data_IF_742509865484
#
_entry.id   IF_742509865484
#
_cell.length_a   1.000
_cell.length_b   1.000
_cell.length_c   1.000
_cell.angle_alpha   90.00
_cell.angle_beta   90.00
_cell.angle_gamma   90.00
#
_symmetry.space_group_name_H-M   'P 1'
#
loop_
_entity.id
_entity.type
_entity.pdbx_description
1 polymer ?
#
# COMPACT_ATOMS: atom_id res chain seq x y z
N UNK A 1 -2.00 -10.27 -12.60
CA UNK A 1 -1.07 -9.20 -12.74
C UNK A 1 -2.38 -8.03 -13.24
N UNK A 2 -1.97 -7.43 -12.86
CA UNK A 2 -2.44 -5.74 -13.74
C UNK A 2 -2.10 -4.98 -13.92
N UNK A 3 -1.71 -4.08 -14.81
CA UNK A 3 -0.93 -2.73 -15.08
C UNK A 3 -1.45 -1.93 -14.16
N UNK A 4 -0.40 -1.13 -13.47
CA UNK A 4 -1.22 -0.32 -12.75
C UNK A 4 -1.65 1.13 -13.38
N UNK A 5 -1.29 1.84 -14.48
CA UNK A 5 -1.85 2.41 -15.26
C UNK A 5 -3.06 2.23 -16.07
N UNK A 6 -3.62 0.56 -16.53
CA UNK A 6 -4.96 0.49 -17.58
C UNK A 6 -6.27 0.90 -16.60
N UNK A 7 -6.44 1.23 -14.76
CA UNK A 7 -7.44 1.85 -14.16
C UNK A 7 -7.32 2.86 -13.41
N UNK A 8 -6.12 3.67 -13.61
CA UNK A 8 -5.46 5.34 -12.48
C UNK A 8 -6.05 5.91 -12.77
N UNK A 9 -7.15 6.33 -13.76
CA UNK A 9 -8.12 7.53 -14.11
C UNK A 9 -9.32 6.63 -14.18
N UNK A 10 -9.80 5.50 -13.92
CA UNK A 10 -11.58 4.79 -14.17
C UNK A 10 -12.15 6.23 -13.20
N UNK A 11 -13.86 6.18 -13.81
CA UNK A 11 -14.45 6.88 -13.17
C UNK A 11 -15.24 6.25 -12.08
N UNK A 12 -14.56 5.46 -11.13
CA UNK A 12 -14.64 5.55 -9.71
C UNK A 12 -14.76 6.04 -8.97
N UNK A 13 -15.09 6.54 -7.68
CA UNK A 13 -15.55 7.42 -6.92
C UNK A 13 -13.95 7.37 -5.71
N UNK A 14 -13.46 6.63 -5.70
CA UNK A 14 -12.51 6.31 -5.17
C UNK A 14 -11.21 6.69 -5.69
N UNK A 15 -11.57 6.32 -7.26
CA UNK A 15 -10.11 7.02 -7.86
C UNK A 15 -9.92 8.43 -8.21
N UNK A 16 -11.01 8.90 -8.28
CA UNK A 16 -11.58 10.30 -8.45
C UNK A 16 -10.95 11.03 -7.45
N UNK A 17 -11.46 10.63 -6.11
CA UNK A 17 -11.07 11.42 -4.80
C UNK A 17 -10.07 11.14 -4.19
N UNK A 18 -9.32 9.46 -4.51
CA UNK A 18 -7.62 9.36 -4.57
C UNK A 18 -6.63 10.26 -5.93
N UNK A 19 -7.47 10.81 -7.12
CA UNK A 19 -6.29 11.93 -8.06
C UNK A 19 -5.50 9.85 -8.30
N UNK A 20 -5.98 8.91 -8.41
CA UNK A 20 -5.51 7.47 -9.06
C UNK A 20 -6.01 6.84 -7.83
N UNK A 21 -5.26 5.60 -7.44
CA UNK A 21 -5.52 4.96 -6.54
C UNK A 21 -4.11 5.69 -5.36
N UNK A 22 -5.51 5.59 -4.39
CA UNK A 22 -4.92 6.06 -3.09
C UNK A 22 -6.24 5.13 -1.69
N UNK A 23 -6.51 3.79 -1.98
CA UNK A 23 -7.38 2.95 -1.21
C UNK A 23 -6.35 1.67 -0.62
N UNK A 24 -7.00 1.46 0.53
CA UNK A 24 -6.88 0.06 1.30
C UNK A 24 -7.70 -0.91 0.39
N UNK A 25 -7.20 -2.03 0.55
CA UNK A 25 -7.12 -3.27 0.01
C UNK A 25 -7.07 -4.41 1.03
N UNK A 26 -8.53 -5.09 1.41
CA UNK A 26 -9.04 -5.82 2.56
C UNK A 26 -7.91 -7.18 1.81
N UNK A 27 -7.17 -7.66 2.51
CA UNK A 27 -6.63 -8.87 2.56
C UNK A 27 -7.74 -10.22 2.77
N UNK A 28 -8.34 -10.70 2.22
CA UNK A 28 -9.29 -11.39 2.75
C UNK A 28 -8.90 -12.77 2.76
N UNK A 29 -9.32 -13.64 3.59
CA UNK A 29 -8.96 -14.93 4.32
C UNK A 29 -7.99 -15.03 5.41
N UNK A 30 -7.33 -13.51 5.64
CA UNK A 30 -6.31 -13.47 6.32
C UNK A 30 -6.59 -13.53 7.81
N UNK A 31 -5.65 -14.24 8.72
CA UNK A 31 -5.99 -14.14 10.12
C UNK A 31 -5.15 -12.97 10.86
N UNK A 32 -5.24 -11.64 11.22
CA UNK A 32 -3.92 -11.16 12.31
C UNK A 32 -3.05 -11.95 12.98
N UNK A 33 -1.87 -11.40 12.88
CA UNK A 33 -0.97 -11.92 13.02
C UNK A 33 0.08 -13.08 12.48
N UNK A 34 -1.19 -13.24 11.25
CA UNK A 34 -0.06 -14.54 10.35
C UNK A 34 0.76 -13.86 9.12
N UNK A 35 1.91 -14.39 8.61
CA UNK A 35 2.06 -13.38 8.18
C UNK A 35 2.34 -14.60 6.63
N UNK A 36 2.17 -13.60 5.61
CA UNK A 36 1.09 -14.24 4.80
C UNK A 36 1.71 -12.85 2.94
N UNK A 37 1.67 -13.61 2.03
CA UNK A 37 1.53 -12.54 1.46
C UNK A 37 0.61 -11.64 0.62
N UNK A 38 1.14 -10.30 0.54
CA UNK A 38 0.19 -9.10 0.70
C UNK A 38 -0.17 -8.54 -0.69
N UNK A 39 0.90 -8.14 -1.71
CA UNK A 39 1.34 -8.20 -2.79
C UNK A 39 2.61 -8.50 -3.48
N UNK A 40 2.28 -8.60 -4.85
CA UNK A 40 3.72 -8.13 -5.91
C UNK A 40 3.67 -6.90 -6.68
N UNK A 41 4.64 -6.73 -7.09
CA UNK A 41 4.91 -5.26 -7.59
C UNK A 41 5.59 -6.12 -8.56
N UNK A 42 6.00 -5.95 -9.68
CA UNK A 42 7.04 -6.29 -10.82
C UNK A 42 6.82 -5.05 -12.10
N UNK A 43 7.91 -4.98 -12.53
CA UNK A 43 8.22 -4.25 -13.48
C UNK A 43 9.10 -5.10 -14.49
N UNK A 44 8.03 -5.28 -15.74
CA UNK A 44 8.42 -5.96 -16.83
C UNK A 44 9.59 -5.72 -17.37
N UNK A 45 10.25 -4.30 -17.74
CA UNK A 45 11.17 -3.94 -18.42
C UNK A 45 12.70 -3.96 -17.86
N UNK A 46 12.40 -3.89 -16.84
CA UNK A 46 13.90 -4.44 -16.01
C UNK A 46 13.68 -5.98 -15.05
N UNK A 47 12.81 -6.58 -15.04
CA UNK A 47 12.33 -8.04 -14.88
C UNK A 47 12.33 -7.85 -13.37
N UNK A 48 12.09 -6.71 -12.39
CA UNK A 48 12.63 -6.45 -10.70
C UNK A 48 11.20 -6.65 -10.52
N UNK A 49 11.32 -7.66 -9.21
CA UNK A 49 10.42 -7.70 -8.52
C UNK A 49 10.46 -7.49 -7.18
N UNK A 50 8.94 -6.69 -6.33
CA UNK A 50 9.07 -7.17 -4.59
C UNK A 50 7.93 -8.01 -4.54
N UNK A 51 7.80 -8.82 -3.70
CA UNK A 51 6.64 -9.10 -3.04
C UNK A 51 7.02 -8.61 -1.54
N UNK A 52 5.17 -8.17 -0.86
CA UNK A 52 5.40 -7.79 0.31
C UNK A 52 4.18 -8.91 1.09
N UNK A 53 4.73 -9.33 2.25
CA UNK A 53 4.07 -9.98 3.35
C UNK A 53 4.15 -9.31 4.45
N UNK A 54 3.03 -9.50 5.27
CA UNK A 54 2.85 -8.36 6.80
C UNK A 54 1.90 -9.52 7.31
N UNK A 55 1.67 -9.54 8.40
CA UNK A 55 0.94 -10.07 9.16
C UNK A 55 -0.65 -9.19 9.53
N UNK A 56 -0.54 -7.96 8.85
CA UNK A 56 -1.91 -6.81 9.43
C UNK A 56 -2.51 -7.14 7.84
N UNK A 57 -3.38 -7.09 8.35
CA UNK A 57 -5.34 -7.69 7.41
C UNK A 57 -5.57 -6.18 6.19
N UNK A 58 -5.11 -5.15 6.17
CA UNK A 58 -5.21 -4.58 4.92
C UNK A 58 -3.61 -4.24 4.52
N UNK A 59 -3.64 -3.25 3.41
CA UNK A 59 -2.54 -3.12 2.71
C UNK A 59 -3.49 -1.73 1.47
N UNK A 60 -2.72 -0.25 1.84
CA UNK A 60 -3.04 0.62 1.47
C UNK A 60 -2.13 0.63 -0.17
N UNK A 61 -2.64 0.88 -1.77
CA UNK A 61 -1.97 0.99 -2.36
C UNK A 61 -2.25 2.62 -3.05
N UNK A 62 -0.87 3.44 -2.70
CA UNK A 62 -0.84 4.94 -3.16
C UNK A 62 -0.26 5.26 -4.23
N UNK A 63 -0.66 5.93 -5.03
CA UNK A 63 0.44 5.83 -6.54
C UNK A 63 0.98 7.19 -6.80
N UNK A 64 0.71 7.92 -5.80
CA UNK A 64 1.64 9.26 -5.23
C UNK A 64 0.69 10.20 -6.37
N UNK A 65 -0.82 10.24 -6.38
CA UNK A 65 -1.59 11.24 -7.14
C UNK A 65 -1.90 12.81 -6.26
N UNK A 66 -1.46 13.36 -5.15
CA UNK A 66 -1.24 14.19 -4.39
C UNK A 66 -0.11 14.61 -4.41
N UNK A 67 1.26 14.23 -4.97
CA UNK A 67 2.17 14.70 -4.60
C UNK A 67 2.29 15.95 -6.19
N UNK A 68 2.89 16.66 -6.00
CA UNK A 68 3.13 18.24 -6.74
C UNK A 68 3.54 17.68 -8.43
N UNK A 69 3.11 18.59 -8.77
CA UNK A 69 3.33 18.27 -10.33
C UNK A 69 4.59 18.55 -10.96
N UNK A 70 5.07 19.72 -10.20
CA UNK A 70 6.65 20.40 -10.43
C UNK A 70 7.40 19.64 -9.57
N UNK A 71 7.07 18.75 -8.73
CA UNK A 71 8.22 17.88 -8.15
C UNK A 71 8.55 18.37 -6.33
N UNK A 72 8.35 17.43 -5.53
CA UNK A 72 9.09 17.93 -4.42
C UNK A 72 10.47 17.51 -4.33
N UNK A 73 11.46 18.32 -3.68
CA UNK A 73 12.80 17.85 -3.41
C UNK A 73 12.94 16.51 -2.90
N UNK A 74 13.77 16.04 -3.51
CA UNK A 74 14.13 14.44 -3.55
C UNK A 74 15.70 13.85 -2.89
N UNK A 75 15.95 13.08 -2.67
CA UNK A 75 17.29 12.38 -2.33
C UNK A 75 18.04 12.77 -3.65
N UNK A 76 19.42 13.03 -3.53
CA UNK A 76 20.37 13.43 -4.83
C UNK A 76 19.67 14.45 -5.76
N UNK A 77 19.23 15.70 -4.96
CA UNK A 77 18.90 16.39 -5.96
C UNK A 77 17.69 16.16 -6.94
N UNK A 78 17.01 14.67 -6.69
CA UNK A 78 15.50 14.31 -7.51
C UNK A 78 14.74 15.02 -7.19
N UNK A 79 13.40 14.93 -8.09
CA UNK A 79 12.40 15.00 -7.92
C UNK A 79 11.26 14.02 -7.40
N UNK A 80 10.36 14.16 -7.06
CA UNK A 80 9.37 12.81 -6.37
C UNK A 80 8.60 13.77 -7.26
N UNK A 81 7.26 13.26 -8.19
CA UNK A 81 6.59 13.99 -8.74
C UNK A 81 5.55 13.51 -8.69
N UNK A 82 4.22 13.74 -9.26
CA UNK A 82 2.96 13.32 -9.27
C UNK A 82 3.43 11.82 -10.50
N UNK A 83 2.69 11.06 -9.78
CA UNK A 83 2.28 9.35 -9.85
C UNK A 83 3.64 8.61 -10.79
N UNK A 84 4.84 9.16 -9.62
CA UNK A 84 5.98 8.81 -10.04
C UNK A 84 6.65 7.32 -9.13
N UNK A 85 5.87 6.94 -8.35
CA UNK A 85 6.05 5.86 -7.15
C UNK A 85 4.59 5.22 -7.02
N UNK A 86 5.28 4.40 -6.34
CA UNK A 86 3.59 3.35 -5.59
C UNK A 86 4.57 3.53 -4.15
N UNK A 87 3.66 3.44 -3.46
CA UNK A 87 3.62 3.28 -1.65
C UNK A 87 2.81 1.88 -1.14
N UNK A 88 3.23 1.21 -0.49
CA UNK A 88 2.38 -0.22 -0.46
C UNK A 88 2.53 -0.07 1.43
N UNK A 89 1.21 0.03 1.75
CA UNK A 89 1.44 0.44 3.28
C UNK A 89 0.86 -0.35 3.99
N UNK A 90 1.24 -1.35 4.91
CA UNK A 90 0.23 -2.46 5.37
C UNK A 90 -0.01 -2.21 6.45
N UNK A 91 -1.46 -2.52 7.13
CA UNK A 91 -2.20 -1.52 8.12
C UNK A 91 -2.72 -2.69 8.30
N UNK A 92 -3.93 -2.09 9.36
CA UNK A 92 -5.19 -2.19 10.41
C UNK A 92 -6.13 -1.23 8.82
N UNK A 93 -7.34 -1.83 8.74
CA UNK A 93 -8.46 -0.65 7.99
C UNK A 93 -8.75 0.53 8.41
N UNK A 94 -8.94 1.63 7.83
CA UNK A 94 -9.41 2.68 8.42
C UNK A 94 -10.33 2.60 8.94
N UNK A 95 -10.13 3.50 9.48
CA UNK A 95 -11.37 3.82 10.47
C UNK A 95 -11.98 2.64 11.91
N UNK A 96 -11.13 1.58 11.79
CA UNK A 96 -11.32 0.24 12.62
C UNK A 96 -11.88 0.74 13.94
N UNK A 97 -11.32 1.57 14.46
CA UNK A 97 -11.93 2.05 16.08
C UNK A 97 -13.03 1.93 16.15
N UNK A 98 -13.93 2.16 14.80
CA UNK A 98 -15.64 3.11 14.98
C UNK A 98 -16.84 1.56 14.21
N UNK A 99 -15.22 0.67 14.02
CA UNK A 99 -16.01 -0.63 13.02
C UNK A 99 -15.80 -2.02 13.78
N UNK A 100 -16.52 -2.64 14.87
CA UNK A 100 -16.64 -3.19 15.69
C UNK A 100 -16.01 -4.69 14.52
N UNK A 101 -17.07 -4.94 13.44
CA UNK A 101 -16.37 -5.60 12.61
C UNK A 101 -15.11 -5.50 11.97
N UNK A 102 -14.64 -4.85 12.09
CA UNK A 102 -13.15 -5.05 11.28
C UNK A 102 -12.58 -5.63 12.30
N UNK A 103 -11.11 -6.27 11.90
CA UNK A 103 -10.18 -6.71 12.28
C UNK A 103 -8.71 -5.64 12.86
N UNK A 104 -9.10 -5.86 14.43
CA UNK A 104 -8.34 -4.76 14.65
C UNK A 104 -8.14 -5.09 16.18
N UNK A 105 -6.93 -4.39 16.81
CA UNK A 105 -6.59 -4.58 17.89
C UNK A 105 -6.10 -2.89 18.33
N UNK A 106 -6.38 -2.76 19.88
CA UNK A 106 -6.07 -1.89 20.93
C UNK A 106 -4.76 -2.22 21.33
N UNK A 107 -3.99 -0.55 21.61
CA UNK A 107 -2.88 -0.85 22.57
C UNK A 107 -3.20 -0.54 23.49
N UNK A 108 -2.77 -1.21 25.08
CA UNK A 108 -2.80 -0.52 26.12
C UNK A 108 -1.64 -0.19 26.61
N UNK A 109 -1.99 1.49 27.20
CA UNK A 109 -0.72 1.70 27.91
C UNK A 109 0.05 0.65 28.56
N UNK A 110 1.47 0.76 28.14
CA UNK A 110 2.58 -0.20 28.71
C UNK A 110 2.59 -1.29 27.66
N UNK A 111 1.69 -1.63 26.48
CA UNK A 111 1.44 -2.68 25.95
C UNK A 111 2.43 -2.75 24.70
N UNK A 112 3.14 -3.56 23.80
CA UNK A 112 3.88 -3.97 23.23
C UNK A 112 2.91 -3.91 21.89
N UNK A 113 3.12 -2.55 20.80
CA UNK A 113 3.04 -3.11 19.91
C UNK A 113 3.79 -3.53 18.85
N UNK A 114 3.77 -5.22 18.42
CA UNK A 114 4.24 -5.13 17.26
C UNK A 114 3.40 -5.61 15.52
N UNK A 115 4.28 -5.82 15.18
CA UNK A 115 3.79 -6.14 13.64
C UNK A 115 5.17 -6.44 12.70
N UNK A 116 4.62 -6.95 11.45
CA UNK A 116 5.88 -7.44 10.82
C UNK A 116 5.29 -7.11 9.32
N UNK A 117 6.60 -6.67 8.16
CA UNK A 117 6.49 -5.98 7.12
C UNK A 117 7.54 -6.67 6.69
N UNK A 118 7.49 -7.45 5.56
CA UNK A 118 8.63 -8.06 4.52
C UNK A 118 8.95 -7.78 3.21
N UNK A 119 9.89 -7.60 3.17
CA UNK A 119 9.98 -6.65 1.60
C UNK A 119 11.15 -8.32 0.47
N UNK A 120 10.89 -8.76 -0.28
CA UNK A 120 11.66 -9.57 -0.98
C UNK A 120 11.43 -8.84 -1.99
N UNK A 121 12.99 -9.15 -2.88
CA UNK A 121 12.99 -8.43 -3.98
C UNK A 121 13.70 -9.56 -4.93
N UNK A 122 13.19 -9.44 -6.09
CA UNK A 122 14.07 -10.92 -6.99
C UNK A 122 14.02 -9.98 -8.61
N UNK A 123 14.81 -10.66 -9.27
CA UNK A 123 14.69 -10.45 -10.65
C UNK A 123 14.70 -11.59 -11.21
N UNK A 124 13.38 -11.20 -12.43
CA UNK A 124 12.78 -12.54 -13.29
C UNK A 124 13.42 -12.55 -14.88
#
# INVERSE_FOLDING_TARGET
>A
LHKIGDKIDEPFRAIIEGIGYDNNYCLYDKKLGELTQAAVLYDEASGRQMQVYTDLVGIQVYCGGWLAKDGNPGKGNSKVTFRRGVALETQFYPDSVNHSNFPFKFVEPNEEFKTTTEFRFSVK
#
